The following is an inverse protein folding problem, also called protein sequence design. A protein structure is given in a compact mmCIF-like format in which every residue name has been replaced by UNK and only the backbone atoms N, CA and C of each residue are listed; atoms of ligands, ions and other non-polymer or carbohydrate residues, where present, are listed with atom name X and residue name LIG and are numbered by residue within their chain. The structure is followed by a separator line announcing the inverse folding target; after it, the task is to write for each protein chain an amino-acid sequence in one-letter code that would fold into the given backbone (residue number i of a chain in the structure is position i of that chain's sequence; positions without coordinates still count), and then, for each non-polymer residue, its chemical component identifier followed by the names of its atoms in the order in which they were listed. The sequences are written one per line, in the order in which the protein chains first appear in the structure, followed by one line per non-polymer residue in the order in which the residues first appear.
data_IF_778235108690
#
_entry.id   IF_778235108690
#
_cell.length_a   1.000
_cell.length_b   1.000
_cell.length_c   1.000
_cell.angle_alpha   90.00
_cell.angle_beta   90.00
_cell.angle_gamma   90.00
#
_symmetry.space_group_name_H-M   'P 1'
#
loop_
_entity.id
_entity.type
_entity.pdbx_description
1 polymer ?
#
# COMPACT_ATOMS: atom_id res chain seq x y z
N UNK A 1 -20.48 -2.35 19.15
CA UNK A 1 -20.38 -2.36 17.84
C UNK A 1 -20.16 -3.81 17.27
N UNK A 2 -20.10 -4.26 16.43
CA UNK A 2 -20.81 -5.35 15.81
C UNK A 2 -19.40 -5.68 14.82
N UNK A 3 -18.35 -6.69 15.52
CA UNK A 3 -17.73 -7.37 14.12
C UNK A 3 -17.80 -7.70 12.63
N UNK A 4 -17.11 -6.92 11.64
CA UNK A 4 -17.79 -7.19 10.63
C UNK A 4 -17.49 -8.21 9.65
N UNK A 5 -15.82 -8.24 9.89
CA UNK A 5 -15.03 -9.57 9.63
C UNK A 5 -14.07 -10.15 10.73
N UNK A 6 -13.59 -11.76 10.37
CA UNK A 6 -12.65 -12.29 11.50
C UNK A 6 -12.10 -11.60 11.87
N UNK A 7 -10.79 -10.35 11.51
CA UNK A 7 -10.15 -9.55 11.97
C UNK A 7 -10.39 -8.14 12.41
N UNK A 8 -11.22 -7.87 12.30
CA UNK A 8 -12.13 -6.21 12.55
C UNK A 8 -12.21 -5.97 14.21
N UNK A 9 -11.67 -4.69 14.54
CA UNK A 9 -11.46 -4.43 15.76
C UNK A 9 -12.68 -3.03 15.91
N UNK A 10 -13.35 -3.07 16.38
CA UNK A 10 -14.59 -1.83 16.22
C UNK A 10 -13.95 -0.80 16.90
N UNK A 11 -14.05 0.17 16.25
CA UNK A 11 -13.60 1.51 17.25
C UNK A 11 -15.01 2.67 16.88
N UNK A 12 -14.98 3.57 17.67
CA UNK A 12 -15.09 4.69 18.14
C UNK A 12 -14.24 5.74 17.07
N UNK A 13 -14.87 7.13 16.46
CA UNK A 13 -14.33 7.92 15.45
C UNK A 13 -13.02 8.36 17.07
N UNK A 14 -12.77 8.69 18.07
CA UNK A 14 -12.23 8.98 19.49
C UNK A 14 -11.07 7.93 19.30
N UNK A 15 -11.51 6.75 19.25
CA UNK A 15 -10.25 5.56 19.47
C UNK A 15 -9.61 5.13 18.27
N UNK A 16 -10.27 5.73 16.85
CA UNK A 16 -9.68 5.73 15.93
C UNK A 16 -8.64 6.93 15.50
N UNK A 17 -8.88 8.01 16.29
CA UNK A 17 -8.11 9.17 16.33
C UNK A 17 -7.27 8.99 16.67
N UNK A 18 -6.99 8.26 18.02
CA UNK A 18 -5.66 8.47 18.73
C UNK A 18 -4.88 7.28 18.38
N UNK A 19 -5.71 5.75 17.80
CA UNK A 19 -4.79 4.64 17.37
C UNK A 19 -3.95 5.74 16.21
N UNK A 20 -4.42 6.65 14.94
CA UNK A 20 -3.76 7.64 14.19
C UNK A 20 -2.73 8.16 14.89
N UNK A 21 -2.92 8.80 15.53
CA UNK A 21 -1.95 9.53 16.44
C UNK A 21 -0.70 8.81 16.99
N UNK A 22 -1.05 7.98 18.06
CA UNK A 22 -0.12 6.86 18.67
C UNK A 22 0.61 6.20 17.31
N UNK A 23 0.20 5.63 16.87
CA UNK A 23 0.84 4.72 15.44
C UNK A 23 1.47 5.67 14.59
N UNK A 24 1.18 7.06 14.29
CA UNK A 24 2.09 7.82 13.66
C UNK A 24 3.47 8.55 14.64
N UNK A 25 3.20 8.33 15.69
CA UNK A 25 4.37 8.69 16.55
C UNK A 25 5.11 7.77 16.63
N UNK A 26 4.87 6.06 17.10
CA UNK A 26 5.52 5.36 16.98
C UNK A 26 6.35 5.13 15.62
N UNK A 27 5.72 4.88 14.61
CA UNK A 27 6.21 4.90 13.16
C UNK A 27 7.49 6.05 13.03
N UNK A 28 7.14 7.07 13.62
CA UNK A 28 8.42 7.61 13.35
C UNK A 28 9.41 8.01 14.46
N UNK A 29 9.51 7.25 15.98
CA UNK A 29 10.50 7.07 16.59
C UNK A 29 11.13 5.82 16.23
N UNK A 30 10.37 4.36 15.95
CA UNK A 30 10.67 3.27 15.56
C UNK A 30 10.35 3.18 13.86
N UNK A 31 10.98 3.24 12.92
CA UNK A 31 10.77 3.23 11.71
C UNK A 31 10.57 1.28 11.32
N UNK A 32 11.09 0.78 12.18
CA UNK A 32 11.10 -1.01 11.47
C UNK A 32 9.53 -1.27 11.82
N UNK A 33 9.05 -0.62 12.64
CA UNK A 33 7.65 -1.24 12.95
C UNK A 33 6.62 -0.59 12.08
N UNK A 34 6.57 -1.67 10.46
CA UNK A 34 5.61 -1.35 9.46
C UNK A 34 4.44 -1.73 10.18
N UNK A 35 3.98 -2.03 11.54
CA UNK A 35 2.48 -2.59 11.71
C UNK A 35 2.75 -1.11 12.08
N UNK A 36 2.63 -0.17 12.78
CA UNK A 36 2.48 1.25 13.05
C UNK A 36 2.37 1.76 11.67
N UNK A 37 3.06 2.04 10.92
CA UNK A 37 2.55 2.17 9.43
C UNK A 37 1.22 2.54 8.87
N UNK A 38 0.90 0.57 9.22
CA UNK A 38 -0.26 -0.06 8.86
C UNK A 38 -1.16 0.42 9.39
N UNK A 39 -0.91 0.25 10.83
CA UNK A 39 -2.35 0.65 11.63
C UNK A 39 -2.45 2.39 11.35
N UNK A 40 -1.44 3.35 11.30
CA UNK A 40 -1.73 4.93 11.13
C UNK A 40 -2.43 4.98 9.57
N UNK A 41 -2.23 4.51 8.33
CA UNK A 41 -2.99 3.75 6.58
C UNK A 41 -4.19 3.58 7.15
N UNK A 42 -4.57 2.53 7.70
CA UNK A 42 -5.84 2.46 8.05
C UNK A 42 -6.79 3.08 8.85
N UNK A 43 -6.16 3.69 9.86
CA UNK A 43 -7.11 4.83 10.38
C UNK A 43 -6.95 5.98 10.08
N UNK A 44 -6.27 6.49 8.92
CA UNK A 44 -6.37 7.76 8.75
C UNK A 44 -6.93 7.47 7.02
N UNK A 45 -7.42 6.46 6.66
CA UNK A 45 -8.38 5.78 5.33
C UNK A 45 -9.32 6.12 5.36
N UNK A 46 -10.06 7.53 5.82
CA UNK A 46 -11.39 7.99 6.05
C UNK A 46 -11.91 7.11 4.85
N UNK A 47 -13.62 7.18 5.22
CA UNK A 47 -14.68 5.98 4.27
C UNK A 47 -15.16 6.73 3.13
N UNK A 48 -15.27 8.28 2.39
CA UNK A 48 -14.95 8.10 1.39
C UNK A 48 -14.00 8.32 0.34
N UNK A 49 -12.40 8.46 0.84
CA UNK A 49 -11.35 8.03 -0.24
C UNK A 49 -11.51 6.98 -0.60
N UNK A 50 -11.71 5.92 0.67
CA UNK A 50 -11.61 4.25 -0.20
C UNK A 50 -13.14 4.24 -0.92
N UNK A 51 -14.14 4.45 -0.71
CA UNK A 51 -15.12 4.67 -1.63
C UNK A 51 -14.95 4.86 -2.73
N UNK A 52 -14.15 6.53 -3.19
CA UNK A 52 -13.80 7.02 -4.52
C UNK A 52 -13.00 5.89 -5.28
N UNK A 53 -11.71 5.03 -4.18
CA UNK A 53 -11.02 4.53 -4.73
C UNK A 53 -11.96 3.09 -4.82
N UNK A 54 -12.99 1.80 -4.47
CA UNK A 54 -13.67 1.30 -4.71
C UNK A 54 -14.37 1.78 -5.96
N UNK A 55 -14.88 3.10 -6.13
CA UNK A 55 -15.84 3.25 -7.61
C UNK A 55 -15.07 3.75 -8.38
N UNK A 56 -13.87 3.49 -8.32
CA UNK A 56 -12.99 3.77 -9.67
C UNK A 56 -12.39 2.60 -10.18
N UNK A 57 -12.48 1.28 -8.93
CA UNK A 57 -11.95 -0.29 -9.40
C UNK A 57 -13.60 -0.80 -10.02
N UNK A 58 -14.39 -0.25 -9.59
CA UNK A 58 -15.83 -1.08 -10.26
C UNK A 58 -16.01 -0.46 -11.81
N UNK A 59 -15.59 1.13 -11.96
CA UNK A 59 -15.50 1.23 -13.77
C UNK A 59 -14.33 0.93 -14.00
N UNK A 60 -13.26 0.04 -13.60
CA UNK A 60 -12.38 -0.45 -14.64
C UNK A 60 -12.77 -2.50 -15.11
N UNK A 61 -12.36 -2.93 -15.93
CA UNK A 61 -13.16 -4.13 -15.80
C UNK A 61 -12.43 -5.29 -15.32
N UNK A 62 -10.71 -4.57 -15.16
CA UNK A 62 -10.10 -5.32 -14.38
C UNK A 62 -10.04 -5.08 -12.83
N UNK A 63 -10.62 -3.86 -12.10
CA UNK A 63 -10.54 -3.42 -11.17
C UNK A 63 -12.13 -4.08 -10.84
N UNK A 64 -13.27 -4.12 -11.38
CA UNK A 64 -14.41 -4.84 -11.11
C UNK A 64 -14.26 -6.17 -10.26
N UNK A 65 -13.49 -6.97 -11.55
CA UNK A 65 -12.54 -8.64 -11.55
C UNK A 65 -11.88 -8.70 -10.01
N UNK A 66 -10.99 -7.87 -9.65
CA UNK A 66 -10.71 -7.77 -8.54
C UNK A 66 -11.50 -7.76 -6.98
N UNK A 67 -12.84 -6.59 -7.51
CA UNK A 67 -13.46 -6.68 -6.12
C UNK A 67 -14.29 -7.64 -6.07
N UNK A 68 -14.82 -8.10 -7.26
CA UNK A 68 -15.39 -9.74 -7.25
C UNK A 68 -14.83 -10.93 -6.44
N UNK A 69 -13.53 -10.95 -7.38
CA UNK A 69 -12.83 -12.31 -6.87
C UNK A 69 -12.37 -12.41 -5.39
N UNK A 70 -11.91 -11.00 -5.11
CA UNK A 70 -11.28 -10.45 -3.69
C UNK A 70 -9.72 -11.73 -3.88
N UNK A 71 -8.59 -11.48 -4.93
CA UNK A 71 -7.68 -12.31 -4.87
C UNK A 71 -6.56 -11.64 -3.43
N UNK A 72 -5.62 -12.50 -2.89
CA UNK A 72 -5.02 -12.44 -2.05
C UNK A 72 -3.49 -12.45 -2.52
N UNK A 73 -2.91 -11.69 -2.17
CA UNK A 73 -1.12 -12.01 -2.53
C UNK A 73 -0.19 -12.53 -1.28
N UNK A 74 -0.40 -13.49 -0.91
CA UNK A 74 0.16 -14.54 0.20
C UNK A 74 1.18 -15.57 -0.27
N UNK A 75 2.03 -16.22 0.85
CA UNK A 75 2.51 -16.79 0.82
C UNK A 75 1.70 -18.41 -0.26
N UNK A 76 0.39 -18.89 0.33
CA UNK A 76 -0.78 -19.30 -0.73
C UNK A 76 -0.96 -19.16 -2.08
N UNK A 77 -0.80 -18.18 -2.75
CA UNK A 77 -1.44 -17.73 -3.05
C UNK A 77 0.20 -17.44 -4.75
N UNK A 78 1.23 -17.19 -4.24
CA UNK A 78 2.27 -16.89 -4.58
C UNK A 78 3.33 -17.95 -4.42
N UNK A 79 3.66 -18.92 -5.37
CA UNK A 79 4.79 -19.75 -6.18
C UNK A 79 6.18 -19.29 -6.06
N UNK A 80 7.14 -18.99 -4.86
CA UNK A 80 8.24 -18.03 -4.92
C UNK A 80 8.69 -18.86 -5.59
N UNK A 81 8.91 -20.21 -5.91
CA UNK A 81 9.91 -20.98 -6.22
C UNK A 81 9.78 -20.98 -7.85
N UNK A 82 8.72 -20.97 -8.46
CA UNK A 82 8.38 -20.42 -9.83
C UNK A 82 8.82 -19.25 -10.41
N UNK A 83 8.53 -18.08 -9.03
CA UNK A 83 8.74 -16.63 -9.29
C UNK A 83 10.43 -16.37 -9.81
N UNK A 84 11.10 -17.20 -8.48
CA UNK A 84 12.65 -17.63 -8.80
C UNK A 84 13.18 -18.29 -10.03
N UNK A 85 12.44 -18.79 -10.92
CA UNK A 85 12.19 -19.47 -11.83
C UNK A 85 12.29 -19.11 -13.35
N UNK A 86 11.53 -17.70 -13.09
CA UNK A 86 11.46 -16.62 -14.01
C UNK A 86 12.59 -15.91 -14.96
N UNK A 87 12.61 -15.41 -15.81
CA UNK A 87 13.93 -14.66 -16.53
C UNK A 87 13.76 -13.30 -15.86
N UNK A 88 14.96 -12.93 -15.75
CA UNK A 88 15.63 -11.44 -15.53
C UNK A 88 14.79 -10.40 -16.40
N UNK A 89 14.65 -9.45 -15.16
CA UNK A 89 13.91 -8.17 -15.34
C UNK A 89 12.13 -8.34 -16.01
N UNK A 90 11.48 -9.75 -15.31
CA UNK A 90 10.12 -10.06 -15.53
C UNK A 90 10.03 -9.22 -14.04
N UNK A 91 8.40 -9.07 -13.62
CA UNK A 91 7.95 -8.22 -12.63
C UNK A 91 8.42 -9.61 -11.58
N UNK A 92 7.55 -10.77 -11.77
CA UNK A 92 7.39 -11.91 -10.82
C UNK A 92 9.22 -12.18 -10.48
N UNK A 93 10.26 -12.09 -11.15
CA UNK A 93 11.66 -12.98 -10.89
C UNK A 93 12.07 -11.35 -9.90
N UNK A 94 11.92 -10.02 -10.55
CA UNK A 94 12.16 -8.53 -9.68
C UNK A 94 11.49 -8.73 -8.54
N UNK A 95 10.37 -9.27 -8.53
CA UNK A 95 9.72 -9.17 -6.53
C UNK A 95 10.22 -10.47 -6.03
N UNK A 96 10.45 -11.49 -6.62
CA UNK A 96 10.98 -12.70 -5.66
C UNK A 96 12.34 -11.91 -5.32
N UNK A 97 13.59 -11.22 -6.13
CA UNK A 97 14.44 -11.42 -5.60
C UNK A 97 14.57 -9.98 -4.80
N UNK A 98 13.09 -8.84 -5.08
CA UNK A 98 13.26 -7.96 -3.89
C UNK A 98 12.97 -8.43 -2.23
N UNK A 99 11.55 -9.41 -2.25
CA UNK A 99 11.57 -10.25 -0.82
C UNK A 99 12.98 -10.78 -0.30
N UNK A 100 13.53 -11.20 -1.51
CA UNK A 100 15.05 -11.84 -0.76
C UNK A 100 15.30 -11.59 -0.05
N UNK A 101 15.90 -9.88 -1.04
CA UNK A 101 16.75 -8.87 -0.34
C UNK A 101 16.40 -7.94 0.75
N UNK A 102 15.47 -8.25 1.37
CA UNK A 102 14.52 -8.02 2.50
C UNK A 102 14.41 -8.68 3.42
N UNK A 103 14.55 -10.20 3.21
CA UNK A 103 14.57 -11.05 3.95
C UNK A 103 13.27 -11.19 4.76
N UNK A 104 12.13 -11.24 3.50
CA UNK A 104 10.67 -10.97 4.31
C UNK A 104 9.90 -11.77 2.86
N UNK A 105 8.74 -12.00 3.10
CA UNK A 105 7.66 -12.98 1.91
C UNK A 105 6.20 -11.88 2.27
N UNK A 106 5.31 -12.23 1.41
CA UNK A 106 4.30 -12.03 0.94
C UNK A 106 3.21 -11.75 2.57
N UNK A 107 3.09 -12.69 2.95
CA UNK A 107 2.46 -12.41 4.53
C UNK A 107 3.03 -11.86 5.62
N UNK A 108 4.24 -10.91 5.52
CA UNK A 108 4.69 -10.33 6.50
C UNK A 108 3.96 -8.60 6.60
N UNK A 109 2.93 -8.83 5.15
CA UNK A 109 1.98 -7.50 5.51
C UNK A 109 0.72 -7.60 6.38
N UNK A 110 0.49 -7.09 7.34
CA UNK A 110 -0.89 -7.06 8.09
C UNK A 110 -2.13 -7.14 7.81
N UNK A 111 -2.63 -8.26 8.25
CA UNK A 111 -4.41 -7.63 7.73
C UNK A 111 -4.93 -6.65 8.64
N UNK A 112 -5.95 -5.82 7.59
CA UNK A 112 -6.62 -5.06 8.16
C UNK A 112 -7.38 -5.05 9.25
N UNK A 113 -7.88 -4.12 9.77
CA UNK A 113 -8.24 -4.35 11.22
C UNK A 113 -9.52 -3.22 11.75
N UNK A 114 -9.25 -1.85 11.29
CA UNK A 114 -9.63 -0.64 12.02
C UNK A 114 -10.70 -0.21 10.65
N UNK A 115 -10.93 -0.91 9.63
CA UNK A 115 -12.10 -0.49 8.71
C UNK A 115 -13.15 -1.10 8.88
N UNK A 116 -14.27 0.10 9.00
CA UNK A 116 -15.90 -0.36 9.78
C UNK A 116 -16.49 -0.63 8.76
N UNK A 117 -16.22 -1.19 7.71
CA UNK A 117 -16.80 -1.84 6.47
C UNK A 117 -16.41 -2.94 5.48
N UNK A 118 -16.91 -3.96 5.21
CA UNK A 118 -17.01 -4.60 4.63
C UNK A 118 -16.46 -5.41 3.21
N UNK A 119 -16.65 -4.48 2.60
CA UNK A 119 -16.39 -3.92 1.02
C UNK A 119 -15.01 -3.34 1.19
N UNK A 120 -14.83 -1.86 2.05
CA UNK A 120 -13.62 -1.37 1.44
C UNK A 120 -12.25 -2.05 2.22
N UNK A 121 -12.71 -3.15 3.39
CA UNK A 121 -11.35 -3.76 4.14
C UNK A 121 -10.62 -4.23 3.16
N UNK A 122 -10.87 -5.14 2.12
CA UNK A 122 -10.71 -5.73 0.67
C UNK A 122 -9.60 -4.61 -0.50
N UNK A 123 -10.06 -3.29 -0.62
CA UNK A 123 -9.90 -2.13 -1.17
C UNK A 123 -8.01 -1.78 -0.51
N UNK A 124 -8.66 -1.97 1.08
CA UNK A 124 -7.59 -1.40 2.16
C UNK A 124 -6.01 -2.56 2.03
N UNK A 125 -6.70 -3.55 2.21
CA UNK A 125 -5.89 -4.72 2.28
C UNK A 125 -5.20 -5.04 0.99
N UNK A 126 -5.65 -4.55 0.13
CA UNK A 126 -4.85 -4.62 -1.47
C UNK A 126 -3.95 -3.51 -1.88
N UNK A 127 -4.32 -2.59 -1.14
CA UNK A 127 -3.22 -1.70 -0.76
C UNK A 127 -2.37 -2.01 -0.43
N UNK A 128 -2.26 -2.72 1.05
CA UNK A 128 -1.09 -2.98 1.38
C UNK A 128 -0.40 -4.50 0.96
N UNK A 129 -0.97 -5.50 0.15
CA UNK A 129 -0.68 -5.95 -0.66
C UNK A 129 0.36 -5.68 -1.71
N UNK A 130 0.18 -4.80 -2.36
CA UNK A 130 0.61 -4.16 -3.69
C UNK A 130 1.54 -3.27 -3.92
N UNK A 131 1.52 -2.75 -2.49
CA UNK A 131 3.19 -1.81 -2.32
C UNK A 131 4.70 -2.05 -2.48
N UNK A 132 4.68 -3.78 -1.89
CA UNK A 132 5.91 -3.93 -2.65
C UNK A 132 6.10 -4.12 -4.22
N UNK A 133 4.93 -4.42 -4.84
CA UNK A 133 5.44 -3.92 -6.32
C UNK A 133 5.68 -2.80 -6.49
N UNK A 134 4.98 -2.14 -5.90
CA UNK A 134 5.33 -0.80 -6.55
C UNK A 134 6.87 0.12 -6.29
N UNK A 135 7.89 -0.80 -5.47
CA UNK A 135 9.15 -0.69 -4.69
C UNK A 135 9.79 -1.29 -6.09
N UNK A 136 9.32 -2.46 -6.81
CA UNK A 136 9.69 -3.21 -7.68
C UNK A 136 9.64 -2.17 -9.04
N UNK A 137 8.39 -1.86 -9.47
CA UNK A 137 7.83 -1.23 -10.39
C UNK A 137 8.69 0.06 -10.82
N UNK A 138 8.93 1.00 -9.60
CA UNK A 138 9.72 1.92 -9.58
C UNK A 138 11.25 1.92 -9.32
N UNK A 139 11.58 0.99 -8.85
CA UNK A 139 13.28 0.34 -9.06
C UNK A 139 13.46 1.17 -8.15
N UNK A 140 12.65 1.55 -6.07
CA UNK A 140 13.04 2.34 -5.71
C UNK A 140 13.51 1.23 -4.14
N UNK A 141 14.35 1.28 -3.60
CA UNK A 141 14.97 0.24 -2.65
C UNK A 141 14.20 0.97 -1.32
N UNK A 142 13.99 -0.17 -0.27
CA UNK A 142 13.10 0.35 1.13
C UNK A 142 14.22 1.71 2.28
N UNK A 143 15.40 2.15 1.84
CA UNK A 143 15.25 3.73 2.29
C UNK A 143 14.80 4.36 2.37
N UNK A 144 14.82 5.38 3.37
CA UNK A 144 13.70 6.40 3.27
C UNK A 144 13.82 7.36 2.07
N UNK A 145 14.69 7.54 0.87
CA UNK A 145 13.99 8.08 0.03
C UNK A 145 13.19 7.59 -1.11
N UNK A 146 13.71 6.16 -0.87
CA UNK A 146 12.57 4.96 -2.03
C UNK A 146 11.60 4.98 -1.77
N UNK A 147 11.24 4.71 -0.46
CA UNK A 147 9.89 4.93 0.46
C UNK A 147 9.13 5.98 0.84
N UNK A 148 9.77 7.16 0.93
CA UNK A 148 8.75 8.58 0.60
C UNK A 148 8.93 8.70 -0.91
N UNK A 149 9.54 8.14 -2.06
CA UNK A 149 8.80 8.31 -2.85
C UNK A 149 7.58 7.68 -3.42
N UNK A 150 7.77 6.20 -3.08
CA UNK A 150 6.40 4.94 -3.48
C UNK A 150 5.25 5.44 -2.44
N UNK A 151 5.42 6.30 -1.69
CA UNK A 151 4.29 7.15 -0.56
C UNK A 151 4.04 7.89 -1.16
N UNK A 152 4.91 9.06 -2.20
CA UNK A 152 4.48 10.02 -3.30
C UNK A 152 3.31 10.04 -4.14
N UNK A 153 3.97 8.67 -4.89
CA UNK A 153 3.20 7.57 -5.73
C UNK A 153 2.23 7.42 -5.40
N UNK A 154 1.62 6.11 -4.10
CA UNK A 154 0.69 6.03 -4.00
C UNK A 154 -0.67 7.12 -3.13
N UNK A 155 0.49 8.39 -2.73
CA UNK A 155 -0.53 9.30 -2.52
C UNK A 155 -1.43 9.43 -3.28
N UNK A 156 -0.62 10.06 -4.66
CA UNK A 156 -0.98 10.84 -5.84
C UNK A 156 -1.98 9.68 -6.52
N UNK A 157 -1.93 8.35 -6.53
CA UNK A 157 -2.66 7.63 -7.40
C UNK A 157 -3.80 7.17 -6.44
N UNK A 158 -3.92 7.06 -5.07
CA UNK A 158 -5.11 6.60 -3.90
C UNK A 158 -5.65 7.84 -3.07
N UNK A 159 -4.94 8.67 -3.27
CA UNK A 159 -5.19 9.79 -2.12
C UNK A 159 -5.11 9.45 -0.58
N UNK A 160 -4.78 8.60 -0.18
CA UNK A 160 -4.59 8.20 1.34
C UNK A 160 -3.73 9.29 1.97
N UNK A 161 -4.73 9.69 3.03
CA UNK A 161 -3.82 10.79 3.80
C UNK A 161 -2.51 10.51 4.60
N UNK A 162 -2.12 9.41 4.75
CA UNK A 162 -0.98 8.53 4.77
C UNK A 162 0.10 8.70 4.25
N UNK A 163 -0.44 8.17 3.16
CA UNK A 163 0.53 7.92 1.66
C UNK A 163 0.93 9.81 1.35
N UNK A 164 0.02 10.92 1.33
CA UNK A 164 0.40 11.85 0.93
C UNK A 164 1.32 12.55 1.85
N UNK A 165 0.71 12.33 3.11
CA UNK A 165 1.79 13.62 4.36
C UNK A 165 2.95 12.95 4.23
N UNK A 166 2.99 11.20 3.93
CA UNK A 166 4.19 10.66 4.10
C UNK A 166 5.39 10.91 3.21
N UNK A 167 4.66 11.29 1.81
CA UNK A 167 5.25 11.77 0.73
C UNK A 167 5.94 13.48 0.92
N UNK A 168 5.27 14.37 1.62
CA UNK A 168 5.42 15.46 1.82
C UNK A 168 6.40 16.20 2.78
N UNK A 169 6.42 15.17 4.08
CA UNK A 169 7.03 15.42 5.29
C UNK A 169 8.36 14.54 4.91
N UNK A 170 8.23 13.77 4.40
CA UNK A 170 9.44 12.71 3.86
C UNK A 170 10.38 13.14 2.82
N UNK A 171 9.68 14.08 2.36
CA UNK A 171 10.23 14.86 0.91
C UNK A 171 10.76 16.08 0.93
N UNK A 172 10.10 17.40 2.27
CA UNK A 172 11.19 17.81 2.77
C UNK A 172 12.62 17.52 3.39
N UNK A 173 12.51 16.54 3.90
CA UNK A 173 13.97 16.13 3.94
C UNK A 173 15.19 15.67 2.57
N UNK A 174 14.36 15.43 1.25
CA UNK A 174 14.77 15.52 0.23
C UNK A 174 14.99 16.69 -0.88
N UNK A 175 16.43 16.73 -1.65
CA UNK A 175 16.58 18.11 -2.34
C UNK A 175 15.72 18.02 -3.34
N UNK A 176 15.40 19.36 -4.20
CA UNK A 176 13.96 19.69 -4.41
C UNK A 176 14.01 19.39 -5.80
N UNK A 177 15.28 19.03 -6.68
CA UNK A 177 15.25 18.56 -7.97
C UNK A 177 15.03 16.98 -8.07
N UNK A 178 14.49 16.22 -7.24
CA UNK A 178 14.33 14.77 -7.24
C UNK A 178 12.31 14.85 -7.43
N UNK A 179 12.06 16.11 -6.33
CA UNK A 179 10.53 16.35 -6.88
C UNK A 179 10.42 16.56 -8.43
N UNK A 180 10.91 17.22 -9.27
CA UNK A 180 10.76 17.39 -10.61
C UNK A 180 10.75 16.06 -11.21
N UNK A 181 11.68 15.37 -11.20
CA UNK A 181 12.17 13.75 -11.43
C UNK A 181 11.05 12.97 -11.34
N UNK A 182 10.57 13.28 -9.98
CA UNK A 182 9.11 12.25 -10.14
C UNK A 182 7.79 12.90 -10.76
N UNK A 183 7.90 14.01 -10.73
CA UNK A 183 6.64 14.48 -11.78
C UNK A 183 6.42 13.64 -13.20
N UNK A 184 7.92 13.74 -13.39
CA UNK A 184 8.70 13.27 -14.60
C UNK A 184 7.82 11.90 -15.54
N UNK A 185 7.74 10.96 -14.31
CA UNK A 185 7.97 9.47 -14.33
C UNK A 185 6.32 9.36 -14.22
N UNK A 186 6.00 10.21 -13.65
CA UNK A 186 4.43 9.91 -13.02
C UNK A 186 2.99 10.34 -14.22
N UNK A 187 3.56 10.97 -15.47
CA UNK A 187 3.21 11.34 -16.69
C UNK A 187 2.87 9.97 -18.06
N UNK A 188 3.46 8.98 -17.23
CA UNK A 188 3.55 7.20 -17.68
C UNK A 188 1.78 6.95 -17.34
N UNK A 189 0.91 7.00 -18.16
CA UNK A 189 -0.15 6.48 -18.22
C UNK A 189 -0.79 5.56 -17.27
N UNK A 190 -1.04 6.32 -16.17
CA UNK A 190 -1.93 5.78 -14.90
C UNK A 190 -2.91 4.68 -15.06
N UNK A 191 -3.40 4.78 -16.20
CA UNK A 191 -4.84 3.90 -16.86
C UNK A 191 -4.02 2.23 -16.61
N UNK A 192 -2.35 1.91 -17.25
CA UNK A 192 -2.11 1.02 -17.30
C UNK A 192 -1.64 -0.35 -15.63
N UNK A 193 -1.59 1.15 -15.08
CA UNK A 193 -0.93 0.67 -13.33
C UNK A 193 -2.49 0.01 -12.53
N UNK A 194 -3.40 0.71 -12.99
CA UNK A 194 -4.89 -0.41 -12.39
C UNK A 194 -5.04 -1.73 -12.38
N UNK A 195 -4.33 -2.21 -14.15
CA UNK A 195 -4.19 -3.87 -13.93
C UNK A 195 -3.53 -4.42 -13.30
N UNK A 196 -2.43 -3.53 -12.35
CA UNK A 196 -1.93 -4.47 -11.13
C UNK A 196 -2.72 -4.36 -10.36
N UNK A 197 -3.76 -3.62 -10.13
CA UNK A 197 -4.32 -3.11 -8.66
C UNK A 197 -5.89 -3.99 -8.90
#
# INVERSE_FOLDING_TARGET
MNKLYPTHIPTSSFQKGLLALGSAAMAITNPVRGDMVAVMGETTAFRPILENIRQRMERDVTGNRLLRNRPRITNETIDRQYLKSLPEGTLGREYDRFLEGLHTDPDARPTVKYVDDDDLVYVMQRYRETHDFNHVLLQMKTHMLGEVTVKYFEGLQLGLPMCLLGGIFGGGRLKTKLVFFLCSILSYNVSKLFSLW
#
